data_IF_110366111915
#
_entry.id   IF_110366111915
#
_cell.length_a   1.000
_cell.length_b   1.000
_cell.length_c   1.000
_cell.angle_alpha   90.00
_cell.angle_beta   90.00
_cell.angle_gamma   90.00
#
_symmetry.space_group_name_H-M   'P 1'
#
loop_
_entity.id
_entity.type
_entity.pdbx_description
1 polymer ?
#
# COMPACT_ATOMS: atom_id res chain seq x y z
N UNK A 1 15.40 6.82 -28.08
CA UNK A 1 14.32 7.76 -27.43
C UNK A 1 13.41 7.56 -26.21
N UNK A 2 14.29 7.59 -25.25
CA UNK A 2 13.16 7.10 -23.58
C UNK A 2 13.94 7.76 -22.85
N UNK A 3 14.63 8.47 -22.84
CA UNK A 3 15.40 9.32 -21.50
C UNK A 3 14.29 10.42 -20.94
N UNK A 4 12.85 10.37 -20.82
CA UNK A 4 11.76 11.46 -20.06
C UNK A 4 11.44 10.26 -18.54
N UNK A 5 12.57 11.45 -17.86
CA UNK A 5 12.39 10.72 -16.44
C UNK A 5 11.43 10.41 -16.06
N UNK A 6 10.53 9.52 -15.63
CA UNK A 6 9.64 9.36 -14.92
C UNK A 6 9.38 10.12 -13.72
N UNK A 7 8.88 11.99 -13.90
CA UNK A 7 8.91 12.88 -12.79
C UNK A 7 7.96 12.29 -12.08
N UNK A 8 8.51 11.76 -10.81
CA UNK A 8 7.36 11.37 -9.74
C UNK A 8 6.63 12.58 -9.32
N UNK A 9 5.77 12.78 -9.57
CA UNK A 9 4.44 14.23 -9.11
C UNK A 9 4.08 13.21 -8.13
N UNK A 10 5.00 13.48 -6.91
CA UNK A 10 4.53 13.12 -5.53
C UNK A 10 2.86 13.61 -5.08
N UNK A 11 2.40 14.71 -5.56
CA UNK A 11 1.51 15.39 -5.51
C UNK A 11 0.43 14.82 -6.46
N UNK A 12 0.79 13.64 -6.60
CA UNK A 12 -0.40 12.88 -7.70
C UNK A 12 -1.76 12.28 -6.81
N UNK A 13 -2.72 13.33 -6.75
CA UNK A 13 -3.84 12.75 -5.93
C UNK A 13 -4.97 11.08 -7.12
N UNK A 14 -4.94 10.08 -6.19
CA UNK A 14 -5.30 9.04 -6.60
C UNK A 14 -6.59 8.88 -6.21
N UNK A 15 -7.62 8.66 -7.35
CA UNK A 15 -9.46 8.35 -6.75
C UNK A 15 -9.31 7.77 -5.58
N UNK A 16 -10.15 7.17 -4.65
CA UNK A 16 -9.92 6.37 -4.06
C UNK A 16 -10.83 5.29 -4.22
N UNK A 17 -11.29 5.04 -5.34
CA UNK A 17 -12.13 3.84 -5.94
C UNK A 17 -11.52 2.56 -5.91
N UNK A 18 -11.80 1.45 -5.45
CA UNK A 18 -11.35 -0.08 -5.22
C UNK A 18 -10.85 -0.69 -6.57
N UNK A 19 -10.51 -0.71 -7.40
CA UNK A 19 -10.39 -1.33 -9.13
C UNK A 19 -8.69 -2.17 -8.51
N UNK A 20 -8.68 -3.31 -7.82
CA UNK A 20 -7.44 -3.75 -7.43
C UNK A 20 -6.94 -4.12 -8.70
N UNK A 21 -5.33 -3.72 -8.85
CA UNK A 21 -4.32 -4.47 -9.75
C UNK A 21 -3.42 -5.50 -8.97
N UNK A 22 -2.07 -6.15 -9.51
CA UNK A 22 -1.55 -6.73 -9.59
C UNK A 22 -0.04 -6.42 -9.75
N UNK A 23 0.78 -5.40 -9.00
CA UNK A 23 2.33 -5.18 -9.57
C UNK A 23 2.92 -6.58 -9.68
N UNK A 24 4.10 -6.03 -10.80
CA UNK A 24 5.35 -7.17 -10.91
C UNK A 24 6.51 -7.28 -9.66
N UNK A 25 5.92 -6.53 -8.99
CA UNK A 25 6.95 -7.11 -7.45
C UNK A 25 5.96 -8.24 -6.49
N UNK A 26 4.62 -8.55 -7.20
CA UNK A 26 3.76 -9.24 -6.39
C UNK A 26 2.94 -8.32 -5.47
N UNK A 27 3.01 -6.92 -4.83
CA UNK A 27 1.86 -6.41 -4.35
C UNK A 27 0.91 -6.30 -4.95
N UNK A 28 -0.41 -6.35 -3.96
CA UNK A 28 -1.92 -6.01 -4.55
C UNK A 28 -2.20 -4.41 -4.59
N UNK A 29 -2.22 -3.41 -4.98
CA UNK A 29 -2.41 -1.78 -5.22
C UNK A 29 -4.05 -1.45 -5.45
N UNK A 30 -4.83 -0.74 -4.71
CA UNK A 30 -6.19 -0.58 -4.46
C UNK A 30 -6.48 -0.22 -5.76
N UNK A 31 -6.05 0.20 -7.12
CA UNK A 31 -5.98 0.98 -8.31
C UNK A 31 -4.99 1.55 -8.62
N UNK A 32 -4.87 1.02 -10.47
CA UNK A 32 -3.62 1.67 -10.82
C UNK A 32 -2.85 3.13 -10.59
N UNK A 33 -3.88 4.15 -10.22
CA UNK A 33 -3.14 5.66 -10.03
C UNK A 33 -2.13 5.16 -8.50
N UNK A 34 -2.55 4.14 -7.35
CA UNK A 34 -1.79 4.29 -6.29
C UNK A 34 -0.60 2.88 -6.80
N UNK A 35 -0.74 1.81 -7.56
CA UNK A 35 0.55 0.93 -8.35
C UNK A 35 1.69 2.19 -9.01
N UNK A 36 1.13 3.10 -9.72
CA UNK A 36 1.76 3.97 -10.20
C UNK A 36 2.44 4.67 -9.06
N UNK A 37 2.07 4.94 -8.31
CA UNK A 37 2.66 6.53 -7.43
C UNK A 37 3.44 5.51 -6.57
N UNK A 38 3.52 4.43 -5.95
CA UNK A 38 4.03 3.20 -5.38
C UNK A 38 5.65 3.07 -6.14
N UNK A 39 5.30 2.67 -7.70
CA UNK A 39 6.40 2.44 -8.30
C UNK A 39 7.45 3.52 -8.44
N UNK A 40 6.58 4.93 -8.97
CA UNK A 40 7.26 6.40 -8.47
C UNK A 40 8.08 6.71 -6.95
N UNK A 41 7.07 6.30 -5.93
CA UNK A 41 8.20 6.39 -4.47
C UNK A 41 9.32 5.20 -4.25
N UNK A 42 9.07 4.32 -4.74
CA UNK A 42 10.07 3.01 -4.91
C UNK A 42 11.66 3.53 -5.68
N UNK A 43 11.04 4.45 -6.09
CA UNK A 43 12.03 4.12 -7.86
C UNK A 43 12.13 3.21 -8.38
N UNK A 44 11.39 2.51 -8.81
CA UNK A 44 11.48 1.15 -9.04
C UNK A 44 10.13 0.95 -9.99
N UNK A 45 10.39 -0.06 -11.25
CA UNK A 45 9.34 -0.12 -12.37
C UNK A 45 8.35 -1.18 -11.62
N UNK A 46 7.26 -1.18 -11.46
CA UNK A 46 6.00 -1.84 -10.67
C UNK A 46 5.01 -2.06 -11.87
N UNK A 47 5.26 -2.68 -12.62
CA UNK A 47 4.52 -3.04 -14.07
C UNK A 47 2.64 -3.78 -13.70
N UNK A 48 2.20 -3.44 -14.30
CA UNK A 48 0.71 -4.07 -13.73
C UNK A 48 0.93 -5.64 -14.76
N UNK A 49 0.58 -6.85 -13.52
CA UNK A 49 0.55 -8.04 -13.59
C UNK A 49 -0.69 -8.73 -14.05
N UNK A 50 -1.70 -8.39 -13.38
CA UNK A 50 -3.06 -8.97 -13.30
C UNK A 50 -4.20 -7.46 -13.27
N UNK A 51 -5.09 -7.32 -13.48
CA UNK A 51 -6.42 -6.75 -12.99
C UNK A 51 -7.00 -8.05 -11.70
N UNK A 52 -7.40 -7.17 -11.03
CA UNK A 52 -7.46 -8.15 -9.90
C UNK A 52 -6.28 -7.76 -8.78
N UNK A 53 -6.40 -8.49 -7.45
CA UNK A 53 -5.52 -8.59 -6.61
C UNK A 53 -4.47 -9.51 -6.54
N UNK A 54 -3.38 -9.57 -6.45
CA UNK A 54 -2.33 -10.34 -6.07
C UNK A 54 -2.75 -11.79 -5.37
N UNK A 55 -2.54 -12.98 -6.22
CA UNK A 55 -2.79 -14.20 -5.40
C UNK A 55 -1.93 -14.68 -4.34
N UNK A 56 -2.57 -14.01 -3.03
CA UNK A 56 -1.48 -14.41 -1.68
C UNK A 56 -1.19 -15.77 -1.66
N UNK A 57 0.07 -15.77 -1.91
CA UNK A 57 0.97 -17.42 -1.44
C UNK A 57 1.84 -16.31 -0.34
N UNK A 58 1.41 -16.84 0.81
CA UNK A 58 2.15 -17.02 2.26
C UNK A 58 3.09 -15.70 2.56
N UNK A 59 3.75 -14.23 1.54
CA UNK A 59 4.76 -13.58 2.07
C UNK A 59 4.27 -12.29 2.06
N UNK A 60 3.57 -11.47 1.99
CA UNK A 60 2.84 -10.41 3.05
C UNK A 60 3.21 -10.33 4.38
N UNK A 61 4.03 -9.98 4.74
CA UNK A 61 3.57 -9.36 6.30
C UNK A 61 2.64 -8.62 6.48
N UNK A 62 1.73 -8.84 7.24
CA UNK A 62 0.27 -8.27 7.76
C UNK A 62 1.20 -7.04 7.64
N UNK A 63 0.45 -5.58 6.44
CA UNK A 63 0.76 -4.46 6.84
C UNK A 63 0.17 -3.73 7.84
N UNK A 64 0.09 -3.93 8.92
CA UNK A 64 -0.97 -3.10 10.52
C UNK A 64 0.33 -2.14 10.71
N UNK A 65 -0.64 -1.00 10.48
CA UNK A 65 0.38 -0.08 11.31
C UNK A 65 0.65 -0.27 12.83
N UNK A 66 2.12 0.19 13.32
CA UNK A 66 1.68 0.02 14.63
C UNK A 66 1.64 0.62 15.69
N UNK A 67 -0.15 0.36 15.40
CA UNK A 67 -1.14 1.31 16.21
C UNK A 67 -2.04 0.04 16.91
N UNK A 68 -1.61 -0.74 18.05
CA UNK A 68 -2.22 -1.86 18.38
C UNK A 68 -1.57 -1.58 20.18
N UNK A 69 -1.35 -0.48 20.46
CA UNK A 69 -1.37 -0.37 21.52
C UNK A 69 -2.08 -0.16 22.93
N UNK A 70 -3.28 -1.29 22.81
CA UNK A 70 -4.21 -1.28 23.45
C UNK A 70 -3.80 -1.48 25.02
N UNK A 71 -3.80 0.05 25.67
CA UNK A 71 -3.71 -0.01 26.99
C UNK A 71 -4.80 0.08 27.49
N UNK A 72 -5.38 -1.30 27.89
CA UNK A 72 -6.80 -1.80 29.03
C UNK A 72 -6.24 -1.14 29.97
N UNK A 73 -7.65 -0.32 30.07
CA UNK A 73 -8.17 0.56 30.93
C UNK A 73 -9.01 -0.53 32.01
N UNK A 74 -7.62 -0.89 33.24
CA UNK A 74 -8.58 -1.33 34.52
C UNK A 74 -8.90 -0.09 35.29
N UNK A 75 -10.31 -0.02 35.10
CA UNK A 75 -10.73 0.54 36.22
C UNK A 75 -11.25 -0.09 37.49
N UNK A 76 -10.17 -0.56 37.91
CA UNK A 76 -10.48 -0.54 39.90
C UNK A 76 -10.00 -0.04 40.93
N UNK A 77 -11.41 0.92 40.98
CA UNK A 77 -11.34 1.52 42.19
C UNK A 77 -9.82 2.36 43.37
N UNK A 78 -10.72 3.46 43.84
CA UNK A 78 -10.06 4.27 45.00
C UNK A 78 -11.18 3.72 46.05
N UNK A 79 -9.63 3.77 46.95
CA UNK A 79 -9.89 2.77 48.37
C UNK A 79 -9.00 1.71 48.73
N UNK A 80 -8.73 2.18 49.43
CA UNK A 80 -7.96 2.81 50.95
C UNK A 80 -6.59 3.27 51.13
#
# INVERSE_FOLDING_TARGET
SMDRPCSCNLYLRCHKNYEPVCGSNGDTYQNECYRRQASCKQQRLISRVSDGPCSVGESAPPKTPPDAGFKGYTERLKLI
#
